data_IF_324086701280
#
_entry.id   IF_324086701280
#
_cell.length_a   1.000
_cell.length_b   1.000
_cell.length_c   1.000
_cell.angle_alpha   90.00
_cell.angle_beta   90.00
_cell.angle_gamma   90.00
#
_symmetry.space_group_name_H-M   'P 1'
#
loop_
_entity.id
_entity.type
_entity.pdbx_description
1 polymer ?
#
# COMPACT_ATOMS: atom_id res chain seq x y z
N UNK A 1 19.45 7.55 -27.71
CA UNK A 1 18.35 6.82 -27.70
C UNK A 1 18.42 6.03 -26.93
N UNK A 2 17.40 5.61 -26.19
CA UNK A 2 17.33 4.26 -25.21
C UNK A 2 16.15 3.27 -25.57
N UNK A 3 16.49 2.94 -26.66
CA UNK A 3 15.32 1.90 -27.25
C UNK A 3 16.40 1.03 -27.07
N UNK A 4 17.61 0.47 -26.93
CA UNK A 4 18.03 -0.72 -26.79
C UNK A 4 18.02 -1.37 -25.24
N UNK A 5 17.26 -0.80 -24.66
CA UNK A 5 17.40 -0.73 -22.75
C UNK A 5 15.66 -1.15 -22.39
N UNK A 6 14.74 -0.76 -23.37
CA UNK A 6 13.56 -0.96 -23.12
C UNK A 6 13.22 -2.43 -23.67
N UNK A 7 12.35 -2.90 -22.37
CA UNK A 7 11.78 -4.26 -22.32
C UNK A 7 13.23 -5.30 -21.69
N UNK A 8 14.50 -4.48 -21.36
CA UNK A 8 15.52 -5.09 -20.41
C UNK A 8 15.26 -4.89 -18.52
N UNK A 9 15.22 -5.86 -18.29
CA UNK A 9 14.99 -5.66 -16.57
C UNK A 9 16.76 -5.52 -15.55
N UNK A 10 16.99 -6.23 -14.84
CA UNK A 10 17.77 -6.33 -14.15
C UNK A 10 18.85 -7.44 -14.29
N UNK A 11 19.99 -7.75 -13.94
CA UNK A 11 20.83 -8.95 -13.88
C UNK A 11 20.09 -10.21 -12.95
N UNK A 12 19.87 -11.03 -13.75
CA UNK A 12 19.79 -12.52 -12.58
C UNK A 12 20.88 -13.13 -11.97
N UNK A 13 20.41 -12.58 -10.72
CA UNK A 13 21.93 -13.21 -9.47
C UNK A 13 20.89 -14.64 -8.77
N UNK A 14 21.47 -15.59 -8.78
CA UNK A 14 21.24 -16.35 -7.85
C UNK A 14 22.53 -17.11 -6.84
N UNK A 15 22.38 -17.36 -6.13
CA UNK A 15 23.21 -18.33 -4.84
C UNK A 15 24.29 -18.79 -5.70
N UNK A 16 24.30 -19.81 -7.00
CA UNK A 16 25.14 -20.12 -7.79
C UNK A 16 26.20 -19.38 -8.38
N UNK A 17 25.84 -17.58 -8.72
CA UNK A 17 26.34 -17.09 -9.82
C UNK A 17 27.90 -17.35 -9.39
N UNK A 18 28.75 -17.32 -9.64
CA UNK A 18 30.02 -16.91 -10.14
C UNK A 18 30.86 -15.57 -9.53
N UNK A 19 31.92 -15.20 -9.03
CA UNK A 19 31.85 -13.53 -9.03
C UNK A 19 32.65 -13.23 -10.37
N UNK A 20 32.87 -13.51 -11.45
CA UNK A 20 33.36 -13.70 -12.56
C UNK A 20 31.81 -12.91 -13.13
N UNK A 21 30.74 -14.09 -13.42
CA UNK A 21 29.61 -13.54 -13.42
C UNK A 21 29.00 -12.55 -13.16
N UNK A 22 28.82 -12.10 -11.49
CA UNK A 22 28.98 -11.13 -11.16
C UNK A 22 29.41 -9.70 -11.59
N UNK A 23 30.53 -9.68 -12.06
CA UNK A 23 31.26 -8.75 -12.53
C UNK A 23 30.97 -8.35 -13.90
N UNK A 24 30.73 -9.60 -14.83
CA UNK A 24 30.07 -8.93 -16.46
C UNK A 24 28.47 -9.66 -16.15
N UNK A 25 27.93 -8.78 -15.50
CA UNK A 25 26.36 -9.66 -15.44
C UNK A 25 25.57 -8.53 -16.40
N UNK A 26 24.73 -8.72 -17.50
CA UNK A 26 24.07 -8.39 -18.08
C UNK A 26 23.11 -8.05 -18.11
N UNK A 27 21.68 -7.31 -18.19
CA UNK A 27 20.56 -7.11 -17.89
C UNK A 27 19.49 -8.08 -19.14
N UNK A 28 18.80 -8.81 -18.48
CA UNK A 28 17.97 -9.32 -18.79
C UNK A 28 16.67 -9.11 -20.01
N UNK A 29 16.03 -9.77 -20.56
CA UNK A 29 15.04 -9.28 -20.98
C UNK A 29 13.69 -9.68 -19.80
N UNK A 30 12.47 -8.74 -20.06
CA UNK A 30 11.73 -9.14 -19.16
C UNK A 30 10.97 -10.15 -19.16
N UNK A 31 10.81 -10.84 -20.11
CA UNK A 31 10.22 -12.43 -20.45
C UNK A 31 11.08 -13.26 -19.24
N UNK A 32 12.79 -13.30 -19.80
CA UNK A 32 13.33 -14.09 -19.34
C UNK A 32 13.36 -13.97 -17.17
N UNK A 33 13.23 -12.85 -16.85
CA UNK A 33 12.79 -12.20 -15.53
C UNK A 33 11.65 -12.75 -14.48
N UNK A 34 10.59 -12.28 -15.69
CA UNK A 34 9.38 -13.03 -15.07
C UNK A 34 9.17 -15.00 -15.24
N UNK A 35 9.62 -15.74 -15.97
CA UNK A 35 9.89 -16.71 -15.94
C UNK A 35 10.88 -17.15 -14.79
N UNK A 36 11.78 -16.59 -14.82
CA UNK A 36 12.40 -16.70 -13.46
C UNK A 36 11.40 -16.73 -12.06
N UNK A 37 10.78 -15.98 -11.95
CA UNK A 37 10.21 -14.82 -10.80
C UNK A 37 8.82 -16.17 -10.49
N UNK A 38 8.37 -16.63 -11.90
CA UNK A 38 6.99 -17.63 -11.90
C UNK A 38 7.39 -18.91 -11.39
N UNK A 39 9.12 -19.31 -11.51
CA UNK A 39 9.48 -20.36 -11.49
C UNK A 39 9.93 -20.63 -9.83
N UNK A 40 10.78 -19.23 -9.32
CA UNK A 40 10.56 -19.69 -7.77
C UNK A 40 9.58 -19.47 -7.14
N UNK A 41 8.23 -18.69 -7.51
CA UNK A 41 6.86 -18.88 -6.82
C UNK A 41 6.83 -19.99 -6.97
N UNK A 42 6.37 -20.96 -7.92
CA UNK A 42 6.20 -22.33 -8.52
C UNK A 42 6.70 -23.28 -7.38
N UNK A 43 8.24 -23.30 -7.04
CA UNK A 43 8.92 -23.64 -5.76
C UNK A 43 8.25 -23.53 -4.58
N UNK A 44 8.34 -22.31 -4.06
CA UNK A 44 7.42 -21.95 -3.42
C UNK A 44 6.57 -22.57 -2.63
N UNK A 45 5.31 -22.37 -3.81
CA UNK A 45 4.25 -22.98 -3.35
C UNK A 45 4.10 -24.17 -3.15
N UNK A 46 4.95 -25.05 -3.75
CA UNK A 46 5.07 -26.16 -3.71
C UNK A 46 5.64 -26.70 -1.97
N UNK A 47 6.14 -25.91 -1.42
CA UNK A 47 7.61 -26.00 -0.28
C UNK A 47 6.79 -25.32 0.72
N UNK A 48 5.61 -24.64 0.52
CA UNK A 48 5.14 -23.31 1.15
C UNK A 48 3.42 -23.72 1.31
N UNK A 49 3.34 -25.61 0.75
CA UNK A 49 1.52 -26.09 0.82
C UNK A 49 0.82 -26.45 2.25
N UNK A 50 1.74 -26.61 3.26
CA UNK A 50 1.28 -26.23 4.36
C UNK A 50 0.56 -25.02 4.85
N UNK A 51 -0.43 -24.75 5.94
CA UNK A 51 -0.72 -23.79 6.06
C UNK A 51 -0.20 -23.20 7.12
N UNK A 52 0.39 -21.88 7.15
CA UNK A 52 0.82 -21.52 8.34
C UNK A 52 0.39 -20.20 7.87
N UNK A 53 0.15 -19.37 9.29
CA UNK A 53 -0.93 -17.99 9.14
C UNK A 53 0.13 -17.01 9.46
N UNK A 54 1.36 -16.74 10.22
CA UNK A 54 2.20 -16.31 10.53
C UNK A 54 2.83 -15.51 9.87
N UNK A 55 2.55 -13.81 9.88
CA UNK A 55 2.58 -12.88 9.29
C UNK A 55 4.07 -12.74 9.08
N UNK A 56 4.87 -12.99 10.20
CA UNK A 56 6.38 -12.38 9.93
C UNK A 56 7.04 -13.12 8.83
N UNK A 57 6.44 -14.59 8.24
CA UNK A 57 7.25 -15.29 7.42
C UNK A 57 6.48 -15.15 6.21
N UNK A 58 7.37 -15.73 4.95
CA UNK A 58 6.44 -15.98 3.39
C UNK A 58 5.28 -17.19 3.89
N UNK A 59 4.43 -17.22 3.65
CA UNK A 59 3.17 -17.81 3.49
C UNK A 59 2.90 -18.52 2.45
N UNK A 60 1.78 -19.34 2.41
CA UNK A 60 1.16 -19.90 0.87
C UNK A 60 0.48 -18.43 0.03
N UNK A 61 -0.18 -17.87 1.25
CA UNK A 61 -0.81 -16.60 0.90
C UNK A 61 -0.51 -15.39 0.54
N UNK A 62 0.94 -15.07 0.95
CA UNK A 62 1.88 -14.52 0.19
C UNK A 62 2.29 -15.06 -1.01
N UNK A 63 3.08 -16.46 -1.52
CA UNK A 63 3.06 -16.86 -2.73
C UNK A 63 2.23 -16.16 -3.81
N UNK A 64 0.63 -16.98 -3.14
CA UNK A 64 -0.31 -16.47 -4.27
C UNK A 64 -0.72 -14.73 -4.29
N UNK A 65 -0.42 -13.77 -3.54
CA UNK A 65 -0.04 -12.57 -3.64
C UNK A 65 0.91 -12.14 -4.59
N UNK A 66 2.06 -12.85 -4.32
CA UNK A 66 3.37 -12.16 -5.31
C UNK A 66 3.00 -12.67 -6.79
N UNK A 67 2.18 -14.08 -6.87
CA UNK A 67 1.48 -14.32 -8.61
C UNK A 67 0.60 -13.15 -8.74
N UNK A 68 -0.19 -12.95 -8.17
CA UNK A 68 -1.17 -12.05 -8.39
C UNK A 68 -0.34 -10.90 -9.04
N UNK A 69 0.24 -9.85 -8.03
CA UNK A 69 1.01 -9.20 -8.75
C UNK A 69 2.05 -9.11 -9.92
N UNK A 70 2.64 -10.35 -9.98
CA UNK A 70 3.24 -10.95 -11.36
C UNK A 70 1.93 -10.87 -12.79
N UNK A 71 1.11 -11.64 -12.31
CA UNK A 71 0.08 -11.92 -13.22
C UNK A 71 -0.60 -10.74 -14.17
N UNK A 72 -0.55 -9.64 -13.01
CA UNK A 72 -1.35 -8.27 -13.25
C UNK A 72 -0.25 -7.45 -14.32
N UNK A 73 1.16 -7.26 -13.64
CA UNK A 73 1.55 -7.09 -14.44
C UNK A 73 1.85 -7.64 -16.22
N UNK A 74 2.00 -8.61 -16.28
CA UNK A 74 1.74 -9.21 -17.22
C UNK A 74 0.84 -8.92 -18.44
N UNK A 75 -0.24 -8.74 -17.45
CA UNK A 75 -1.57 -8.17 -18.31
C UNK A 75 -1.56 -6.88 -19.39
N UNK A 76 -0.45 -6.41 -18.99
CA UNK A 76 0.08 -5.10 -19.36
C UNK A 76 0.32 -4.84 -20.09
N UNK A 77 1.34 -6.03 -20.32
CA UNK A 77 2.35 -5.78 -21.58
C UNK A 77 1.66 -5.79 -22.87
N UNK A 78 1.72 -4.52 -23.41
CA UNK A 78 1.85 -4.58 -24.78
C UNK A 78 2.21 -5.65 -26.35
N UNK A 79 3.16 -6.54 -25.76
CA UNK A 79 3.89 -7.48 -26.31
C UNK A 79 4.03 -8.34 -25.69
N UNK A 80 4.21 -9.87 -26.09
CA UNK A 80 4.77 -10.48 -25.59
C UNK A 80 4.48 -10.90 -23.90
N UNK A 81 2.93 -10.80 -23.55
CA UNK A 81 2.28 -10.84 -22.48
C UNK A 81 1.17 -12.55 -22.59
N UNK A 82 1.56 -13.08 -21.58
CA UNK A 82 -0.02 -13.89 -21.32
C UNK A 82 -1.32 -13.61 -21.58
N UNK A 83 -1.96 -14.51 -22.39
CA UNK A 83 -2.96 -13.51 -22.96
C UNK A 83 -4.06 -14.17 -21.60
N UNK A 84 -4.09 -14.64 -20.73
CA UNK A 84 -4.61 -15.71 -19.62
C UNK A 84 -4.10 -15.05 -18.42
N UNK A 85 -3.04 -13.95 -18.47
CA UNK A 85 -2.27 -12.97 -16.90
C UNK A 85 -3.75 -12.40 -16.60
N UNK A 86 -4.47 -11.47 -16.80
CA UNK A 86 -5.29 -10.97 -16.11
C UNK A 86 -6.28 -11.87 -15.30
N UNK A 87 -6.75 -13.35 -15.77
CA UNK A 87 -7.50 -14.39 -15.33
C UNK A 87 -6.92 -14.99 -14.16
N UNK A 88 -5.42 -15.57 -14.06
CA UNK A 88 -4.37 -15.93 -13.66
C UNK A 88 -4.30 -14.61 -12.29
N UNK A 89 -4.09 -13.57 -12.63
CA UNK A 89 -3.92 -12.34 -11.58
C UNK A 89 -5.73 -12.33 -10.63
N UNK A 90 -6.45 -12.13 -11.17
CA UNK A 90 -7.64 -12.47 -10.37
C UNK A 90 -7.97 -13.75 -9.77
N UNK A 91 -7.26 -15.14 -10.18
CA UNK A 91 -7.93 -16.29 -9.82
C UNK A 91 -6.49 -16.48 -8.11
N UNK A 92 -5.76 -15.91 -8.41
CA UNK A 92 -4.21 -15.69 -7.17
C UNK A 92 -4.72 -14.28 -6.29
N UNK A 93 -5.11 -13.95 -6.72
CA UNK A 93 -5.85 -12.53 -5.51
C UNK A 93 -6.63 -13.06 -5.24
N UNK A 94 -8.02 -13.69 -5.22
CA UNK A 94 -8.86 -14.54 -4.82
C UNK A 94 -8.26 -15.85 -3.92
N UNK A 95 -7.49 -16.71 -3.96
CA UNK A 95 -6.53 -17.41 -3.49
C UNK A 95 -6.29 -17.09 -2.35
N UNK A 96 -4.86 -15.78 -2.24
CA UNK A 96 -4.65 -15.19 -1.49
C UNK A 96 -5.26 -14.64 -0.74
N UNK A 97 -6.28 -14.02 -0.63
CA UNK A 97 -7.79 -13.57 0.28
C UNK A 97 -8.31 -15.01 0.87
N UNK A 98 -8.20 -16.12 0.22
CA UNK A 98 -9.33 -17.79 0.87
C UNK A 98 -8.24 -17.95 1.90
N UNK A 99 -7.09 -18.42 1.30
CA UNK A 99 -6.12 -19.05 1.78
C UNK A 99 -5.53 -18.49 3.27
N UNK A 100 -5.35 -16.66 3.39
CA UNK A 100 -5.21 -16.08 4.44
C UNK A 100 -6.26 -16.54 5.34
N UNK A 101 -7.03 -15.83 5.26
CA UNK A 101 -8.08 -16.35 5.56
C UNK A 101 -8.37 -14.91 6.91
N UNK A 102 -7.46 -13.71 5.73
CA UNK A 102 -7.35 -12.04 6.75
C UNK A 102 -8.57 -11.26 5.60
N UNK A 103 -9.02 -10.53 6.68
CA UNK A 103 -9.86 -9.57 6.53
C UNK A 103 -9.45 -7.76 6.60
N UNK A 104 -10.16 -7.08 5.64
CA UNK A 104 -9.68 -5.46 5.39
C UNK A 104 -10.13 -5.62 6.64
N UNK A 105 -9.15 -3.94 6.96
CA UNK A 105 -9.17 -3.36 8.31
C UNK A 105 -10.35 -3.09 8.78
N UNK A 106 -10.90 -2.64 10.52
CA UNK A 106 -12.01 -2.01 10.33
C UNK A 106 -11.77 -0.77 10.69
N UNK A 107 -12.93 0.25 11.03
CA UNK A 107 -12.65 1.82 11.03
C UNK A 107 -11.76 1.57 12.40
N UNK A 108 -12.29 0.95 13.33
CA UNK A 108 -11.28 0.95 15.22
C UNK A 108 -10.25 0.33 14.71
N UNK A 109 -10.05 -0.72 13.77
CA UNK A 109 -8.16 -1.42 13.54
C UNK A 109 -7.76 -0.03 12.34
N UNK A 110 -7.97 0.62 12.27
CA UNK A 110 -7.67 1.87 10.92
C UNK A 110 -7.19 3.10 11.70
N UNK A 111 -8.20 3.38 12.45
CA UNK A 111 -8.20 4.26 13.77
C UNK A 111 -7.23 4.61 14.75
N UNK A 112 -6.82 2.97 15.14
CA UNK A 112 -6.14 2.87 16.50
C UNK A 112 -4.61 3.81 16.75
N UNK A 113 -4.26 4.10 17.89
CA UNK A 113 -3.22 5.14 17.55
C UNK A 113 -2.48 4.07 17.79
N UNK A 114 -2.19 3.30 18.55
CA UNK A 114 -1.46 2.59 19.51
C UNK A 114 -0.81 1.19 18.12
N UNK A 115 -2.25 0.23 17.68
CA UNK A 115 -1.72 -0.59 17.15
C UNK A 115 -1.45 -0.42 15.58
N UNK A 116 -3.37 0.04 15.02
CA UNK A 116 -3.43 0.61 13.76
C UNK A 116 -1.95 -0.05 12.49
N UNK A 117 -1.25 0.64 11.89
CA UNK A 117 -0.41 0.33 10.81
C UNK A 117 0.46 -0.03 10.96
N UNK A 118 0.89 -0.29 12.71
CA UNK A 118 2.40 0.05 13.60
C UNK A 118 2.66 -1.40 13.94
N UNK A 119 1.50 -2.46 13.49
CA UNK A 119 1.50 -4.04 14.12
C UNK A 119 0.61 -5.10 13.37
N UNK A 120 1.23 -6.03 12.95
CA UNK A 120 0.87 -6.57 12.17
C UNK A 120 0.42 -7.93 12.91
N UNK A 121 0.67 -8.08 14.18
CA UNK A 121 -0.31 -9.02 14.98
C UNK A 121 -1.21 -8.62 15.67
N UNK A 122 -1.56 -6.82 16.06
CA UNK A 122 -3.23 -6.35 16.50
C UNK A 122 -3.76 -6.57 15.05
N UNK A 123 -4.09 -6.36 14.24
CA UNK A 123 -5.22 -6.60 13.47
C UNK A 123 -4.79 -7.89 12.32
N UNK A 124 -6.00 -8.45 11.45
CA UNK A 124 -6.54 -8.91 10.59
C UNK A 124 -6.10 -8.85 9.06
N UNK A 125 -5.36 -7.83 8.70
CA UNK A 125 -5.23 -7.44 7.41
C UNK A 125 -4.01 -8.18 6.75
N UNK A 126 -2.94 -8.14 7.65
CA UNK A 126 -1.85 -8.45 7.08
C UNK A 126 -1.23 -9.62 6.54
N UNK A 127 -0.88 -9.88 5.22
CA UNK A 127 -1.04 -11.44 4.94
C UNK A 127 0.74 -11.43 5.16
N UNK A 128 1.60 -10.37 4.86
CA UNK A 128 3.01 -10.93 5.17
C UNK A 128 3.60 -9.25 5.74
N UNK A 129 4.34 -9.36 6.59
CA UNK A 129 5.09 -8.22 7.25
C UNK A 129 6.36 -8.55 7.60
N UNK A 130 7.40 -7.27 8.29
CA UNK A 130 8.64 -7.51 8.64
C UNK A 130 8.56 -7.02 10.30
N UNK A 131 8.65 -7.89 10.96
CA UNK A 131 8.75 -7.03 12.61
C UNK A 131 9.77 -6.71 12.26
N UNK A 132 9.93 -5.40 13.20
CA UNK A 132 10.90 -4.65 13.30
C UNK A 132 11.47 -4.42 14.76
N UNK A 133 13.04 -4.56 15.34
CA UNK A 133 13.07 -4.02 16.90
C UNK A 133 14.04 -3.51 16.89
N UNK A 134 14.09 -2.61 18.01
CA UNK A 134 15.15 -1.48 18.64
C UNK A 134 16.57 -1.82 17.69
N UNK A 135 16.89 -3.33 17.66
CA UNK A 135 18.13 -3.90 17.44
C UNK A 135 18.65 -4.31 16.24
N UNK A 136 17.15 -3.90 14.96
CA UNK A 136 17.20 -3.49 13.48
C UNK A 136 17.15 -2.46 13.25
N UNK A 137 16.53 -1.06 14.00
CA UNK A 137 16.71 0.16 13.36
C UNK A 137 17.94 0.70 13.62
N UNK A 138 18.76 0.73 14.38
CA UNK A 138 19.73 0.96 15.10
C UNK A 138 20.05 2.97 15.37
N UNK A 139 18.84 3.54 14.29
CA UNK A 139 18.79 4.92 14.06
C UNK A 139 17.45 5.32 14.23
N UNK A 140 17.40 6.78 13.84
CA UNK A 140 15.85 7.08 13.25
C UNK A 140 15.60 6.92 12.00
N UNK A 141 16.72 6.99 11.39
CA UNK A 141 16.19 6.53 10.05
C UNK A 141 15.28 4.76 9.40
N UNK A 142 14.32 5.33 9.74
CA UNK A 142 13.88 4.29 9.07
C UNK A 142 12.01 4.03 8.85
N UNK A 143 11.12 3.37 8.36
CA UNK A 143 10.06 3.83 7.37
C UNK A 143 9.29 4.46 8.96
N UNK A 144 8.98 4.57 9.81
CA UNK A 144 8.25 5.26 10.88
C UNK A 144 8.79 6.72 11.05
N UNK A 145 10.21 6.74 11.26
CA UNK A 145 10.64 8.50 11.56
C UNK A 145 10.25 9.07 9.92
N UNK A 146 9.86 8.35 8.77
CA UNK A 146 9.35 9.19 7.75
C UNK A 146 8.52 9.33 7.49
N UNK A 147 7.35 9.10 7.94
CA UNK A 147 5.66 8.55 7.81
C UNK A 147 5.26 9.16 8.99
N UNK A 148 5.51 9.08 10.09
CA UNK A 148 4.68 9.37 11.71
C UNK A 148 4.72 10.55 11.85
N UNK A 149 3.75 11.69 11.68
CA UNK A 149 3.89 12.94 12.14
C UNK A 149 4.33 13.60 13.30
N UNK A 150 3.71 12.46 14.49
CA UNK A 150 3.37 12.84 15.83
C UNK A 150 4.32 12.66 16.90
N UNK A 151 5.56 11.71 16.52
CA UNK A 151 6.53 11.66 17.08
C UNK A 151 7.49 13.12 17.07
N UNK A 152 8.44 13.15 18.26
CA UNK A 152 9.12 14.47 18.32
C UNK A 152 10.75 14.41 17.61
N UNK A 153 10.39 13.18 17.12
CA UNK A 153 11.95 12.49 16.41
C UNK A 153 11.50 12.45 14.83
N UNK A 154 12.48 11.96 13.98
CA UNK A 154 12.81 12.03 12.80
C UNK A 154 12.67 13.28 11.91
N UNK A 155 12.24 12.55 10.33
CA UNK A 155 12.56 13.50 9.26
C UNK A 155 11.47 14.30 9.44
N UNK A 156 9.86 13.65 10.04
CA UNK A 156 8.45 14.49 9.97
C UNK A 156 8.40 15.24 10.87
N UNK A 157 9.60 15.62 11.53
CA UNK A 157 9.38 17.09 12.05
C UNK A 157 9.65 18.09 11.29
N UNK A 158 10.46 17.69 10.30
CA UNK A 158 11.03 18.83 9.16
C UNK A 158 10.04 18.87 8.13
N UNK A 159 9.99 17.69 7.57
CA UNK A 159 8.81 17.23 6.24
C UNK A 159 7.59 17.54 6.26
N UNK A 160 7.07 17.31 7.69
CA UNK A 160 5.99 16.76 7.78
C UNK A 160 4.26 16.04 6.67
N UNK A 161 4.97 14.77 6.27
CA UNK A 161 4.38 14.29 4.69
C UNK A 161 2.67 14.36 4.85
N UNK A 162 1.82 14.92 4.00
CA UNK A 162 0.35 15.04 3.92
C UNK A 162 -0.11 14.39 2.54
N UNK A 163 -1.60 14.47 2.68
CA UNK A 163 -1.91 13.78 1.52
C UNK A 163 -2.25 15.28 0.43
N UNK A 164 -2.44 15.04 -0.42
CA UNK A 164 -2.52 15.63 -1.48
C UNK A 164 -3.93 16.38 -1.73
N UNK A 165 -3.89 18.02 -1.55
CA UNK A 165 -5.27 18.19 -1.66
C UNK A 165 -6.51 17.62 -2.76
N UNK A 166 -6.64 18.10 -3.78
CA UNK A 166 -6.70 17.16 -4.68
C UNK A 166 -7.70 15.94 -4.73
N UNK A 167 -6.38 14.84 -3.80
CA UNK A 167 -6.78 13.65 -3.71
C UNK A 167 -7.76 12.97 -1.87
N UNK A 168 -7.77 14.52 -1.08
CA UNK A 168 -8.43 14.47 0.16
C UNK A 168 -9.61 14.90 -0.16
N UNK A 169 -9.74 16.00 -1.29
CA UNK A 169 -11.16 16.29 -1.57
C UNK A 169 -12.33 15.33 -2.12
N UNK A 170 -11.76 13.86 -2.74
CA UNK A 170 -11.86 12.54 -2.87
C UNK A 170 -12.70 11.73 -2.49
N UNK A 171 -12.10 12.17 -0.99
CA UNK A 171 -12.58 10.98 -0.23
C UNK A 171 -14.38 11.73 0.11
N UNK A 172 -14.83 10.23 0.84
CA UNK A 172 -16.18 10.72 0.55
C UNK A 172 -16.78 10.96 2.05
N UNK A 173 -17.52 11.82 2.21
CA UNK A 173 -17.74 11.67 3.76
C UNK A 173 -17.67 11.24 4.73
N UNK A 174 -18.62 10.11 4.18
CA UNK A 174 -18.72 9.15 4.88
C UNK A 174 -17.58 7.86 5.21
N UNK A 175 -16.16 8.32 5.14
CA UNK A 175 -15.33 7.41 4.46
C UNK A 175 -14.67 7.27 5.57
N UNK A 176 -14.05 6.76 6.39
CA UNK A 176 -13.85 6.63 7.87
C UNK A 176 -12.04 6.72 7.55
N UNK A 177 -11.32 6.66 6.43
CA UNK A 177 -10.25 6.75 5.98
C UNK A 177 -10.00 8.83 5.76
N UNK A 178 -11.24 9.32 5.72
CA UNK A 178 -10.34 10.59 6.49
C UNK A 178 -9.94 11.30 7.76
N UNK A 179 -9.95 10.00 8.67
CA UNK A 179 -9.39 10.27 10.11
C UNK A 179 -7.90 9.75 9.72
N UNK A 180 -7.16 9.26 8.38
CA UNK A 180 -6.01 9.25 8.63
C UNK A 180 -5.25 10.94 8.63
N UNK A 181 -5.83 11.85 7.83
CA UNK A 181 -5.25 13.20 7.46
C UNK A 181 -6.66 14.33 7.91
N UNK A 182 -5.87 15.57 8.51
CA UNK A 182 -6.04 16.24 9.18
C UNK A 182 -6.79 16.96 8.79
N UNK A 183 -7.93 17.37 8.68
CA UNK A 183 -9.22 18.18 7.95
C UNK A 183 -8.42 20.15 7.96
N UNK A 184 -8.49 20.42 6.60
CA UNK A 184 -8.42 22.10 6.87
C UNK A 184 -9.14 22.64 7.79
N UNK A 185 -10.60 22.31 8.23
CA UNK A 185 -11.40 23.08 9.27
C UNK A 185 -10.17 22.40 10.57
N UNK A 186 -9.42 23.51 11.36
CA UNK A 186 -9.15 22.91 12.23
C UNK A 186 -9.80 22.79 13.62
N UNK A 187 -11.23 23.31 13.36
CA UNK A 187 -12.28 22.53 14.65
C UNK A 187 -12.68 21.32 14.72
N UNK A 188 -12.06 20.74 13.57
CA UNK A 188 -12.23 19.26 13.79
C UNK A 188 -10.78 18.52 14.45
N UNK A 189 -10.33 19.46 14.79
CA UNK A 189 -8.92 18.96 15.36
C UNK A 189 -9.18 17.93 16.54
N UNK A 190 -10.11 19.22 17.84
CA UNK A 190 -10.12 18.42 18.74
C UNK A 190 -11.81 18.22 19.37
N UNK A 191 -12.67 17.93 17.99
CA UNK A 191 -13.67 17.81 18.25
C UNK A 191 -14.42 16.38 18.78
N UNK A 192 -13.12 15.42 18.81
CA UNK A 192 -12.99 14.03 18.71
C UNK A 192 -13.08 12.98 17.28
N UNK A 193 -12.73 13.71 16.34
CA UNK A 193 -12.80 13.08 15.43
C UNK A 193 -11.69 12.55 15.04
N UNK A 194 -10.79 12.96 15.89
CA UNK A 194 -9.13 12.35 15.38
C UNK A 194 -8.92 11.16 16.97
N UNK A 195 -8.18 10.65 16.69
CA UNK A 195 -7.43 9.55 17.93
C UNK A 195 -6.07 10.18 17.48
N UNK A 196 -5.45 10.46 18.65
CA UNK A 196 -4.25 10.73 18.16
C UNK A 196 -3.10 9.78 19.21
N UNK A 197 -1.67 9.46 18.69
CA UNK A 197 -0.75 8.73 19.57
C UNK A 197 -0.57 9.21 21.33
N UNK A 198 -0.12 10.37 21.64
CA UNK A 198 0.21 10.46 22.38
C UNK A 198 -0.79 10.68 23.33
N UNK A 199 -0.26 11.23 25.01
CA UNK A 199 -1.11 11.79 25.81
C UNK A 199 -1.49 13.16 25.47
N UNK A 200 -2.62 13.72 26.26
CA UNK A 200 -2.75 14.96 25.91
C UNK A 200 -2.33 15.98 26.05
N UNK A 201 -1.01 15.83 26.86
CA UNK A 201 0.11 17.32 26.60
C UNK A 201 1.17 16.87 25.31
N UNK A 202 0.83 15.25 24.67
CA UNK A 202 1.88 15.50 23.57
C UNK A 202 1.02 15.81 22.43
N UNK A 203 0.00 15.67 22.31
CA UNK A 203 -1.38 15.31 21.76
C UNK A 203 -1.18 17.79 21.13
N UNK A 204 -1.34 18.23 22.67
CA UNK A 204 -1.09 19.72 22.65
C UNK A 204 -0.07 20.48 21.89
N UNK A 205 1.00 19.60 22.15
CA UNK A 205 2.57 19.97 21.78
C UNK A 205 2.55 19.64 20.07
N UNK A 206 2.03 18.74 19.59
CA UNK A 206 1.83 18.15 18.39
C UNK A 206 1.09 19.06 17.50
N UNK A 207 -0.48 19.38 17.82
CA UNK A 207 -1.34 19.91 17.25
C UNK A 207 -0.90 21.73 17.26
N UNK A 208 -0.11 21.67 18.34
CA UNK A 208 0.50 23.32 18.04
C UNK A 208 1.59 23.96 17.12
N UNK A 209 2.42 22.62 17.17
CA UNK A 209 3.41 22.66 16.28
C UNK A 209 4.05 22.08 14.88
N UNK A 210 3.51 21.05 14.82
CA UNK A 210 3.94 20.38 13.86
C UNK A 210 2.12 19.85 12.89
N UNK A 211 1.15 20.12 13.49
CA UNK A 211 0.50 19.90 12.65
C UNK A 211 -0.33 20.61 11.67
N UNK A 212 -0.89 20.49 10.47
CA UNK A 212 -1.14 21.44 9.17
C UNK A 212 -2.29 20.78 8.61
N UNK A 213 -3.06 21.29 7.86
CA UNK A 213 -3.96 20.98 7.41
C UNK A 213 -3.04 19.69 6.56
N UNK A 214 -4.11 18.86 5.83
CA UNK A 214 -3.65 17.27 5.25
C UNK A 214 -2.60 16.74 6.05
N UNK A 215 -2.06 17.27 7.09
CA UNK A 215 -1.20 16.00 7.40
C UNK A 215 -1.57 14.62 8.00
N UNK A 216 -0.57 14.10 7.39
CA UNK A 216 -1.04 12.18 7.73
C UNK A 216 -0.73 11.51 9.19
N UNK A 217 -1.73 11.30 9.76
CA UNK A 217 -1.65 10.26 11.40
C UNK A 217 -2.18 9.42 11.23
N UNK A 218 -2.25 8.64 9.93
CA UNK A 218 -2.05 6.73 9.30
C UNK A 218 -0.92 6.12 9.71
N UNK A 219 0.26 6.52 9.85
CA UNK A 219 1.43 5.80 10.71
C UNK A 219 1.29 6.65 12.04
N UNK A 220 2.13 5.70 13.03
CA UNK A 220 1.92 6.50 13.96
C UNK A 220 3.12 5.54 14.86
N UNK A 221 3.53 6.39 16.05
CA UNK A 221 4.80 6.04 17.15
C UNK A 221 4.01 4.63 18.12
N UNK A 222 4.80 3.62 17.91
CA UNK A 222 4.25 2.14 18.54
C UNK A 222 3.68 2.54 19.98
N UNK A 223 3.06 2.22 20.36
CA UNK A 223 2.30 1.97 21.83
C UNK A 223 2.23 4.02 22.02
N UNK A 224 1.95 5.08 21.58
CA UNK A 224 1.67 6.10 21.25
C UNK A 224 2.88 6.94 22.41
N UNK A 225 4.07 6.11 21.82
CA UNK A 225 5.34 6.92 22.36
C UNK A 225 5.80 7.92 21.79
N UNK A 226 5.49 8.73 21.91
CA UNK A 226 5.78 10.03 21.03
C UNK A 226 7.73 10.99 21.27
N UNK A 227 8.02 10.63 22.39
CA UNK A 227 8.95 11.52 22.85
C UNK A 227 10.33 10.81 22.78
N UNK A 228 10.41 9.22 22.61
CA UNK A 228 11.66 8.56 22.70
C UNK A 228 11.54 7.31 21.59
N UNK A 229 12.22 7.64 20.74
CA UNK A 229 12.35 7.35 19.34
C UNK A 229 12.91 5.99 19.31
N UNK A 230 13.63 5.30 20.32
CA UNK A 230 13.86 3.85 20.65
C UNK A 230 12.76 3.15 21.10
N UNK A 231 11.79 3.83 21.51
CA UNK A 231 10.66 2.91 21.82
C UNK A 231 9.37 3.25 21.10
N UNK A 232 8.85 4.61 20.34
CA UNK A 232 8.00 4.92 19.18
C UNK A 232 8.64 4.44 18.11
N UNK A 233 9.47 4.19 17.64
CA UNK A 233 9.97 3.78 16.31
C UNK A 233 9.73 2.91 15.20
N UNK A 234 10.44 1.50 16.51
CA UNK A 234 10.60 0.05 16.13
C UNK A 234 8.90 -0.46 15.71
N UNK A 235 8.51 0.15 14.42
CA UNK A 235 7.08 -0.41 13.87
C UNK A 235 7.49 -1.59 12.94
N UNK A 236 6.54 -2.53 12.84
CA UNK A 236 6.29 -3.21 11.99
C UNK A 236 6.20 -2.98 10.78
N UNK A 237 6.82 -3.27 9.92
CA UNK A 237 6.69 -2.86 8.07
C UNK A 237 5.67 -4.20 7.61
N UNK A 238 4.75 -3.26 6.53
CA UNK A 238 3.54 -3.95 6.09
C UNK A 238 4.24 -4.25 4.66
N UNK A 239 4.86 -5.44 4.26
CA UNK A 239 4.69 -6.01 2.80
C UNK A 239 3.47 -5.83 2.00
N UNK A 240 2.50 -7.03 2.35
CA UNK A 240 1.34 -7.20 1.81
C UNK A 240 0.29 -7.36 3.06
N UNK A 241 -1.21 -6.63 2.87
CA UNK A 241 -2.25 -6.53 3.11
C UNK A 241 -3.40 -7.25 2.01
N UNK A 242 -4.19 -7.59 3.00
CA UNK A 242 -5.40 -8.17 2.08
C UNK A 242 -6.25 -7.06 1.04
N UNK A 243 -6.14 -6.36 1.58
CA UNK A 243 -6.79 -5.26 0.91
C UNK A 243 -6.25 -4.75 -0.76
N UNK A 244 -5.11 -5.54 -0.93
CA UNK A 244 -4.43 -5.39 -1.90
C UNK A 244 -4.72 -6.23 -3.03
N UNK A 245 -4.86 -7.68 -2.93
CA UNK A 245 -5.72 -8.61 -2.98
C UNK A 245 -6.84 -8.32 -3.75
N UNK A 246 -7.82 -7.81 -2.92
CA UNK A 246 -9.00 -6.94 -3.62
C UNK A 246 -8.80 -6.39 -5.00
N UNK A 247 -7.80 -5.16 -4.74
CA UNK A 247 -8.06 -4.40 -5.68
C UNK A 247 -7.27 -5.11 -6.80
N UNK A 248 -6.24 -5.97 -6.98
CA UNK A 248 -5.62 -6.85 -7.65
C UNK A 248 -6.71 -7.40 -8.34
N UNK A 249 -7.57 -8.38 -7.56
CA UNK A 249 -8.62 -8.74 -8.44
C UNK A 249 -9.75 -8.20 -8.69
N UNK A 250 -10.22 -6.59 -8.70
CA UNK A 250 -10.95 -6.30 -8.87
C UNK A 250 -10.54 -5.44 -10.56
N UNK A 251 -8.90 -5.09 -10.94
CA UNK A 251 -8.59 -4.64 -11.36
C UNK A 251 -8.98 -5.85 -12.70
N UNK A 252 -7.90 -7.15 -12.65
CA UNK A 252 -7.91 -7.97 -13.47
C UNK A 252 -9.12 -8.14 -13.66
N UNK A 253 -10.03 -8.36 -12.97
CA UNK A 253 -11.52 -8.82 -13.62
C UNK A 253 -12.17 -7.57 -14.42
N UNK A 254 -11.85 -6.53 -14.28
CA UNK A 254 -12.07 -5.73 -15.46
C UNK A 254 -12.16 -5.10 -16.58
N UNK A 255 -10.93 -5.94 -16.65
CA UNK A 255 -10.68 -6.34 -18.49
C UNK A 255 -11.52 -7.25 -19.15
N UNK A 256 -12.27 -8.17 -18.52
CA UNK A 256 -12.80 -8.57 -18.78
C UNK A 256 -14.63 -8.77 -18.68
N UNK A 257 -14.74 -8.32 -17.50
CA UNK A 257 -16.37 -8.24 -16.70
C UNK A 257 -16.52 -6.55 -16.09
N UNK A 258 -16.57 -5.51 -16.99
CA UNK A 258 -16.88 -4.46 -15.73
C UNK A 258 -17.90 -4.67 -14.98
N UNK A 259 -18.88 -5.18 -15.30
CA UNK A 259 -19.73 -4.90 -14.42
C UNK A 259 -20.02 -5.77 -13.00
N UNK A 260 -18.91 -7.31 -13.19
CA UNK A 260 -18.55 -7.85 -12.44
C UNK A 260 -17.33 -6.74 -11.57
N UNK A 261 -16.40 -6.35 -12.00
CA UNK A 261 -15.69 -5.29 -11.13
C UNK A 261 -16.10 -4.19 -10.04
N UNK A 262 -17.14 -3.80 -11.25
CA UNK A 262 -17.59 -2.29 -10.33
C UNK A 262 -18.85 -2.69 -8.93
N UNK A 263 -19.32 -4.02 -8.79
CA UNK A 263 -19.90 -5.28 -7.94
C UNK A 263 -18.71 -5.24 -7.22
N UNK A 264 -17.18 -6.00 -7.41
CA UNK A 264 -16.15 -5.98 -6.24
C UNK A 264 -16.00 -4.32 -5.44
N UNK A 265 -15.85 -3.26 -6.52
CA UNK A 265 -15.35 -2.41 -6.13
C UNK A 265 -16.43 -1.86 -5.01
N UNK A 266 -17.56 -2.01 -5.23
CA UNK A 266 -18.56 -1.27 -4.26
C UNK A 266 -18.95 -2.51 -3.02
N UNK A 267 -18.89 -3.84 -3.22
CA UNK A 267 -18.76 -4.41 -1.95
C UNK A 267 -17.43 -4.06 -1.16
N UNK A 268 -16.48 -3.63 -1.68
CA UNK A 268 -15.21 -3.12 -0.93
C UNK A 268 -15.19 -2.00 -0.27
N UNK A 269 -15.95 -1.00 -0.97
CA UNK A 269 -16.47 0.32 -0.58
C UNK A 269 -17.30 0.34 0.94
N UNK A 270 -17.88 -0.73 0.66
CA UNK A 270 -19.28 -0.61 1.54
C UNK A 270 -18.76 -1.10 2.97
N UNK A 271 -17.02 -1.37 3.39
CA UNK A 271 -16.12 -1.31 4.53
C UNK A 271 -15.44 -0.07 4.70
N UNK A 272 -15.35 0.75 3.54
CA UNK A 272 -14.97 2.23 4.20
C UNK A 272 -15.89 3.12 4.05
N UNK A 273 -17.07 3.56 3.30
CA UNK A 273 -17.86 4.04 3.36
C UNK A 273 -19.13 3.59 3.99
N UNK A 274 -19.37 4.00 5.18
CA UNK A 274 -20.30 2.91 6.42
C UNK A 274 -21.77 3.49 6.25
N UNK A 275 -21.95 4.87 5.51
CA UNK A 275 -22.98 5.09 5.39
C UNK A 275 -24.24 4.95 4.21
N UNK A 276 -23.08 4.06 3.61
CA UNK A 276 -23.46 3.23 2.36
C UNK A 276 -23.55 4.37 1.35
N UNK A 277 -23.25 5.50 1.25
CA UNK A 277 -23.47 6.62 0.45
C UNK A 277 -22.27 5.82 -1.35
N UNK A 278 -21.44 5.35 -0.85
CA UNK A 278 -21.02 5.25 -2.36
C UNK A 278 -21.22 3.94 -3.48
N UNK A 279 -21.57 4.93 -4.73
CA UNK A 279 -21.79 3.86 -5.82
C UNK A 279 -21.21 4.36 -6.97
N UNK A 280 -20.18 2.68 -7.22
CA UNK A 280 -19.65 2.91 -9.07
C UNK A 280 -20.45 2.48 -9.70
N UNK A 281 -21.55 2.03 -9.68
CA UNK A 281 -22.38 1.28 -10.60
C UNK A 281 -22.74 2.37 -12.07
N UNK A 282 -22.86 3.54 -12.22
CA UNK A 282 -22.57 4.47 -13.04
C UNK A 282 -21.72 4.86 -13.72
N UNK A 283 -20.73 3.62 -13.66
CA UNK A 283 -19.19 4.21 -13.93
C UNK A 283 -19.35 3.34 -15.53
N UNK A 284 -18.88 4.09 -16.85
CA UNK A 284 -19.61 3.65 -18.04
C UNK A 284 -18.79 2.50 -18.89
N UNK A 285 -17.49 2.66 -18.38
CA UNK A 285 -16.06 2.18 -19.22
C UNK A 285 -15.51 1.74 -18.81
N UNK A 286 -14.11 0.60 -18.95
CA UNK A 286 -13.25 0.57 -18.36
C UNK A 286 -11.85 1.58 -18.02
N UNK A 287 -11.53 2.39 -18.83
CA UNK A 287 -10.53 3.64 -18.73
C UNK A 287 -11.47 4.18 -17.45
N UNK A 288 -12.41 4.77 -17.52
CA UNK A 288 -13.18 5.63 -15.84
C UNK A 288 -13.47 5.02 -14.70
N UNK A 289 -13.38 3.42 -14.81
CA UNK A 289 -13.43 2.52 -13.78
C UNK A 289 -12.18 2.11 -13.70
N UNK A 290 -10.81 1.92 -14.23
CA UNK A 290 -10.03 2.31 -13.61
C UNK A 290 -9.41 3.84 -12.95
N UNK A 291 -9.84 4.60 -13.22
CA UNK A 291 -9.80 6.05 -12.87
C UNK A 291 -10.22 6.14 -11.67
N UNK A 292 -11.61 5.88 -10.93
CA UNK A 292 -12.50 5.40 -9.77
C UNK A 292 -11.48 4.89 -9.18
N UNK A 293 -11.47 2.91 -10.01
CA UNK A 293 -10.66 2.37 -8.84
C UNK A 293 -9.16 3.02 -8.18
N UNK A 294 -8.69 3.51 -9.23
CA UNK A 294 -7.36 4.30 -8.39
C UNK A 294 -7.70 5.10 -7.49
N UNK A 295 -8.41 5.89 -7.57
CA UNK A 295 -8.63 7.24 -6.48
C UNK A 295 -9.01 6.19 -5.18
N UNK A 296 -9.29 5.54 -5.40
CA UNK A 296 -9.69 4.73 -4.19
C UNK A 296 -8.36 3.83 -3.56
N UNK A 297 -7.79 3.14 -4.51
CA UNK A 297 -6.46 2.70 -4.15
C UNK A 297 -5.48 3.54 -3.29
N UNK A 298 -5.13 4.91 -3.94
CA UNK A 298 -4.27 5.72 -3.65
C UNK A 298 -4.89 6.36 -2.16
N UNK A 299 -6.22 6.48 -1.95
CA UNK A 299 -6.58 6.80 -0.29
C UNK A 299 -6.31 5.53 0.68
N UNK A 300 -6.33 4.16 0.21
CA UNK A 300 -6.16 3.10 1.20
C UNK A 300 -4.55 3.19 1.22
N UNK A 301 -3.91 2.99 0.09
CA UNK A 301 -2.47 2.42 0.32
C UNK A 301 -1.43 4.13 0.30
N UNK A 302 -2.01 4.77 0.78
CA UNK A 302 -1.05 6.24 1.13
C UNK A 302 -0.13 6.19 2.04
N UNK A 303 1.14 6.52 1.42
CA UNK A 303 2.50 6.48 2.11
C UNK A 303 2.42 4.58 2.24
N UNK A 304 2.20 3.76 1.25
CA UNK A 304 2.59 2.51 1.76
C UNK A 304 3.44 2.01 0.18
N UNK A 305 3.62 2.48 -0.20
CA UNK A 305 4.87 2.70 -1.43
C UNK A 305 4.31 2.26 -2.78
N UNK A 306 3.31 1.15 -3.02
CA UNK A 306 2.81 0.46 -3.89
C UNK A 306 2.10 1.23 -5.70
N UNK A 307 1.94 2.15 -5.13
CA UNK A 307 1.32 2.97 -6.31
C UNK A 307 2.14 3.41 -7.38
N UNK A 308 3.78 3.52 -6.97
CA UNK A 308 4.19 3.79 -7.72
C UNK A 308 4.40 2.33 -8.83
N UNK A 309 4.05 1.66 -8.69
CA UNK A 309 3.81 0.27 -9.61
C UNK A 309 2.63 0.59 -10.85
N UNK A 310 1.51 0.98 -10.07
CA UNK A 310 0.32 1.24 -10.65
C UNK A 310 0.62 1.97 -11.50
N UNK A 311 1.02 3.26 -11.13
CA UNK A 311 1.30 4.87 -12.07
C UNK A 311 2.14 4.33 -13.43
N UNK A 312 3.25 3.50 -12.84
CA UNK A 312 4.55 2.81 -14.06
C UNK A 312 3.53 2.25 -15.08
N UNK A 313 2.80 0.99 -14.61
CA UNK A 313 2.15 0.09 -15.00
C UNK A 313 0.56 0.52 -16.38
N UNK A 314 0.39 1.30 -15.73
CA UNK A 314 -0.97 2.59 -16.07
C UNK A 314 -0.36 3.61 -17.42
N UNK A 315 0.72 3.77 -17.39
CA UNK A 315 1.39 4.92 -18.12
C UNK A 315 1.17 6.14 -17.67
N UNK A 316 0.73 6.34 -16.13
CA UNK A 316 -0.12 7.42 -15.43
C UNK A 316 1.01 8.59 -15.02
N UNK A 317 1.05 9.81 -15.51
CA UNK A 317 1.85 10.68 -14.81
C UNK A 317 1.49 11.37 -13.02
N UNK A 318 2.35 12.03 -12.91
CA UNK A 318 1.57 12.78 -11.79
C UNK A 318 2.02 14.41 -11.59
N UNK A 319 1.02 14.70 -10.98
CA UNK A 319 0.78 16.25 -11.47
C UNK A 319 1.09 16.76 -9.94
N UNK A 320 1.55 17.82 -8.98
CA UNK A 320 1.33 18.00 -7.98
C UNK A 320 1.59 20.09 -7.76
N UNK A 321 1.80 20.13 -8.98
CA UNK A 321 1.42 21.86 -9.01
C UNK A 321 -0.13 21.84 -10.37
N UNK A 322 -0.76 22.40 -9.24
CA UNK A 322 -2.02 22.92 -9.51
C UNK A 322 -2.96 23.79 -8.91
N UNK A 323 -3.71 25.03 -9.55
CA UNK A 323 -4.34 26.18 -8.46
C UNK A 323 -4.66 25.01 -7.31
N UNK A 324 -4.35 25.51 -6.45
CA UNK A 324 -4.98 25.40 -4.74
C UNK A 324 -4.20 24.55 -4.00
N UNK A 325 -3.30 23.38 -4.88
CA UNK A 325 -2.11 22.83 -4.14
C UNK A 325 -1.35 23.38 -3.08
N UNK A 326 -1.90 21.88 -2.16
CA UNK A 326 -1.40 22.22 -0.98
C UNK A 326 0.38 21.86 -0.79
N UNK A 327 0.90 21.48 -2.20
CA UNK A 327 2.27 21.28 -2.13
C UNK A 327 2.91 22.54 -3.01
N UNK A 328 4.20 22.86 -2.47
CA UNK A 328 4.83 23.85 -2.80
C UNK A 328 5.22 22.97 -4.31
N UNK A 329 5.35 24.29 -5.25
CA UNK A 329 5.80 24.24 -6.50
C UNK A 329 7.24 24.01 -6.47
N UNK A 330 7.63 22.92 -7.31
CA UNK A 330 9.41 22.70 -7.54
C UNK A 330 9.61 23.29 -8.15
#
# INVERSE_FOLDING_TARGET
DVSHVLGLTVPIVTEKSTAEELTNNPRVPREDMYEFILSDLKMAEEMLAEANNDYTQPTLAAVYGMYARAYLEMGYWKEGGDADAFSKAASYARQAITVSGKTPLTEAQWTDPATGFNSGSSNNSWIWGLPVSNDLIGNIICFTAHLSCEGTWGYTTLSNPGINKALYDKIAPGDFRHKSFLSPDRSKWTDGTYKFAGNATAQAAFLKSLAKPYTAIKFRPVGGETNTYTVGNPADHMLMRVEEMYFIEMEAVAQSDLGQAKTLLNDFMALRVLDGSYDCSGVQDLSRFITEMLVQKRIEFWGEGIMFFDYKRLDRGITRSYEGSNHPSM
#
